data_IF_054557798260
#
_entry.id   IF_054557798260
#
_cell.length_a   1.000
_cell.length_b   1.000
_cell.length_c   1.000
_cell.angle_alpha   90.00
_cell.angle_beta   90.00
_cell.angle_gamma   90.00
#
_symmetry.space_group_name_H-M   'P 1'
#
loop_
_entity.id
_entity.type
_entity.pdbx_description
1 polymer ?
#
# COMPACT_ATOMS: atom_id res chain seq x y z
N UNK A 1 -19.90 29.52 27.69
CA UNK A 1 -19.29 29.30 26.04
C UNK A 1 -19.45 27.30 26.27
N UNK A 2 -20.05 27.23 25.78
CA UNK A 2 -19.73 25.85 25.29
C UNK A 2 -18.35 25.60 24.73
N UNK A 3 -17.70 24.89 25.20
CA UNK A 3 -16.43 24.41 24.23
C UNK A 3 -16.79 24.21 22.72
N UNK A 4 -15.88 24.61 21.83
CA UNK A 4 -15.89 24.75 20.35
C UNK A 4 -15.42 23.38 20.21
N UNK A 5 -14.78 22.51 20.97
CA UNK A 5 -14.41 21.53 20.52
C UNK A 5 -15.10 20.13 20.57
N UNK A 6 -16.13 19.97 20.78
CA UNK A 6 -17.50 19.20 21.16
C UNK A 6 -17.54 18.77 19.37
N UNK A 7 -17.77 19.53 18.42
CA UNK A 7 -17.84 20.07 17.03
C UNK A 7 -16.53 19.15 16.37
N UNK A 8 -15.47 19.38 16.66
CA UNK A 8 -14.52 19.38 15.70
C UNK A 8 -14.04 17.74 15.63
N UNK A 9 -14.48 17.32 13.98
CA UNK A 9 -14.04 15.69 13.97
C UNK A 9 -12.43 15.59 14.77
N UNK A 10 -12.37 14.54 15.72
CA UNK A 10 -10.72 14.16 16.32
C UNK A 10 -10.30 13.36 15.09
N UNK A 11 -8.67 13.40 15.05
CA UNK A 11 -8.01 12.71 14.43
C UNK A 11 -7.99 11.50 14.72
N UNK A 12 -8.60 10.56 13.98
CA UNK A 12 -8.39 8.65 14.48
C UNK A 12 -7.36 8.28 13.96
N UNK A 13 -6.58 7.60 14.98
CA UNK A 13 -5.75 6.88 14.44
C UNK A 13 -6.16 5.15 14.45
N UNK A 14 -5.59 4.79 13.39
CA UNK A 14 -6.06 3.31 12.71
C UNK A 14 -4.97 2.94 12.05
N UNK A 15 -4.70 1.45 11.61
CA UNK A 15 -3.87 0.40 11.24
C UNK A 15 -3.28 1.57 9.50
N UNK A 16 -4.37 2.42 8.98
CA UNK A 16 -4.26 2.47 8.11
C UNK A 16 -3.88 4.10 7.73
N UNK A 17 -4.04 4.85 9.25
CA UNK A 17 -3.47 6.36 9.24
C UNK A 17 -2.41 6.28 9.25
N UNK A 18 -1.68 7.76 8.72
CA UNK A 18 0.02 7.81 8.58
C UNK A 18 -0.05 8.35 10.29
N UNK A 19 1.05 7.79 11.16
CA UNK A 19 0.94 8.46 12.50
C UNK A 19 1.60 9.74 12.37
N UNK A 20 2.36 10.11 11.36
CA UNK A 20 3.21 11.29 11.33
C UNK A 20 2.40 12.28 11.13
N UNK A 21 1.35 12.58 10.11
CA UNK A 21 0.17 13.02 10.31
C UNK A 21 -0.57 13.24 11.10
N UNK A 22 -0.83 12.19 11.59
CA UNK A 22 -2.11 11.87 12.69
C UNK A 22 -1.67 12.91 13.95
N UNK A 23 -0.32 12.63 14.06
CA UNK A 23 1.08 12.97 15.22
C UNK A 23 0.56 14.67 15.21
N UNK A 24 0.78 15.30 14.07
CA UNK A 24 0.72 16.75 14.25
C UNK A 24 -0.53 17.08 13.92
N UNK A 25 -1.14 16.73 14.02
CA UNK A 25 -3.15 17.34 13.86
C UNK A 25 -2.97 16.91 15.11
N UNK A 26 -2.76 16.18 16.10
CA UNK A 26 -3.16 15.54 18.09
C UNK A 26 -2.43 16.63 19.02
N UNK A 27 -1.08 16.97 18.28
CA UNK A 27 -0.17 18.18 18.70
C UNK A 27 -1.22 19.00 18.65
N UNK A 28 -1.63 19.77 17.56
CA UNK A 28 -2.39 21.10 17.63
C UNK A 28 -3.81 21.37 18.63
N UNK A 29 -4.72 20.20 18.16
CA UNK A 29 -5.67 20.13 19.04
C UNK A 29 -5.21 19.56 20.54
N UNK A 30 -4.56 19.40 21.01
CA UNK A 30 -3.65 19.58 22.20
C UNK A 30 -3.17 20.63 23.00
N UNK A 31 -3.00 21.41 21.99
CA UNK A 31 -2.08 22.44 22.32
C UNK A 31 -3.07 23.67 22.52
N UNK A 32 -3.93 23.62 21.67
CA UNK A 32 -5.55 24.15 21.87
C UNK A 32 -6.54 24.73 22.64
N UNK A 33 -6.02 23.15 23.62
CA UNK A 33 -6.30 22.70 25.09
C UNK A 33 -5.72 22.70 26.34
N UNK A 34 -4.38 23.72 26.04
CA UNK A 34 -3.69 23.83 27.14
C UNK A 34 -2.69 22.60 27.42
N UNK A 35 -3.04 21.67 27.56
CA UNK A 35 -3.08 20.17 28.10
C UNK A 35 -1.42 19.77 26.87
N UNK A 36 -0.77 20.28 25.91
CA UNK A 36 -0.02 19.51 25.66
C UNK A 36 1.62 19.65 26.29
N UNK A 37 1.50 20.62 26.72
CA UNK A 37 2.69 20.41 27.89
C UNK A 37 2.59 19.52 28.64
N UNK A 38 1.97 19.20 29.37
CA UNK A 38 1.44 17.79 30.64
C UNK A 38 1.91 16.61 29.54
N UNK A 39 1.21 16.62 28.21
CA UNK A 39 1.50 15.55 27.79
C UNK A 39 3.53 15.23 27.54
N UNK A 40 4.01 16.36 26.81
CA UNK A 40 5.55 16.42 27.07
C UNK A 40 6.18 16.25 27.93
N UNK A 41 6.06 16.89 28.95
CA UNK A 41 7.05 16.94 30.30
C UNK A 41 6.34 15.60 30.82
N UNK A 42 5.30 15.19 31.26
CA UNK A 42 4.35 14.11 32.20
C UNK A 42 4.17 15.14 33.14
N UNK A 43 2.88 14.08 33.83
CA UNK A 43 2.38 14.25 35.23
C UNK A 43 3.19 13.42 36.25
N UNK A 44 3.22 13.57 37.04
CA UNK A 44 3.76 12.62 38.51
C UNK A 44 2.72 13.16 39.24
N UNK A 45 2.13 11.93 39.96
CA UNK A 45 1.15 12.35 41.40
C UNK A 45 2.26 12.39 42.43
N UNK A 46 2.51 13.63 43.02
CA UNK A 46 2.94 13.58 44.23
C UNK A 46 3.02 12.43 44.89
N UNK A 47 4.18 12.14 45.76
CA UNK A 47 3.50 10.71 47.05
C UNK A 47 2.90 11.42 48.62
N UNK A 48 3.51 12.83 48.72
CA UNK A 48 2.81 13.38 49.68
C UNK A 48 2.77 15.32 49.21
N UNK A 49 1.71 15.65 49.89
CA UNK A 49 1.33 17.13 49.86
C UNK A 49 1.34 18.16 50.78
N UNK A 50 2.28 17.27 51.62
CA UNK A 50 2.16 17.94 53.38
C UNK A 50 3.26 18.94 53.28
N UNK A 51 2.78 20.38 53.25
CA UNK A 51 3.26 20.84 53.34
C UNK A 51 3.04 22.29 51.78
N UNK A 52 2.32 21.67 51.22
CA UNK A 52 1.68 22.81 49.96
C UNK A 52 1.03 23.84 50.53
N UNK A 53 1.67 24.86 49.91
CA UNK A 53 0.89 26.23 49.72
C UNK A 53 -0.68 25.80 49.11
N UNK A 54 -1.77 27.07 49.52
CA UNK A 54 -2.85 26.91 48.71
C UNK A 54 -2.44 27.06 47.34
N UNK A 55 -1.67 27.83 46.37
CA UNK A 55 -1.31 28.13 45.36
C UNK A 55 -0.60 26.59 44.58
N UNK A 56 -0.15 25.81 45.21
CA UNK A 56 0.71 24.57 44.70
C UNK A 56 -0.43 23.87 44.50
N UNK A 57 -1.55 23.47 45.70
CA UNK A 57 -2.98 22.82 45.61
C UNK A 57 -3.38 23.42 44.40
N UNK A 58 -3.68 24.19 43.76
CA UNK A 58 -4.06 24.75 43.34
C UNK A 58 -3.54 24.04 41.66
N UNK A 59 -2.63 24.83 41.61
CA UNK A 59 -1.27 23.87 40.22
C UNK A 59 -1.74 22.80 40.21
N UNK A 60 -1.15 22.09 41.30
CA UNK A 60 -1.86 20.53 41.56
C UNK A 60 -2.65 20.00 40.52
N UNK A 61 -4.20 20.41 41.07
CA UNK A 61 -5.47 20.06 40.55
C UNK A 61 -5.32 20.17 39.41
N UNK A 62 -5.08 21.48 38.73
CA UNK A 62 -4.72 22.05 37.31
C UNK A 62 -4.52 20.97 36.42
N UNK A 63 -3.06 20.65 36.81
CA UNK A 63 -1.82 19.86 36.01
C UNK A 63 -2.25 18.29 35.56
N UNK A 64 -3.36 17.89 37.06
CA UNK A 64 -3.87 16.45 37.01
C UNK A 64 -5.20 16.81 35.99
N UNK A 65 -5.76 17.77 35.88
CA UNK A 65 -7.41 18.03 35.29
C UNK A 65 -6.89 18.03 33.89
N UNK A 66 -5.47 18.75 33.48
CA UNK A 66 -5.29 18.72 31.98
C UNK A 66 -4.34 16.94 31.78
N UNK A 67 -3.99 16.43 32.41
CA UNK A 67 -3.56 15.37 31.97
C UNK A 67 -4.69 14.38 31.71
N UNK A 68 -5.70 14.04 32.81
CA UNK A 68 -6.53 13.00 31.98
C UNK A 68 -7.95 13.36 31.52
N UNK A 69 -7.80 15.12 31.21
CA UNK A 69 -8.40 15.44 29.67
C UNK A 69 -7.90 15.07 28.28
N UNK A 70 -6.26 15.68 28.79
CA UNK A 70 -5.79 14.86 27.23
C UNK A 70 -5.55 13.13 26.79
N UNK A 71 -5.10 13.18 27.88
CA UNK A 71 -5.48 11.35 28.42
C UNK A 71 -7.19 11.02 27.44
N UNK A 72 -8.21 11.15 28.12
CA UNK A 72 -9.59 10.77 27.62
C UNK A 72 -9.89 11.04 26.13
N UNK A 73 -8.91 12.41 25.52
CA UNK A 73 -9.05 13.07 24.00
C UNK A 73 -7.91 11.97 23.11
N UNK A 74 -6.71 11.41 23.71
CA UNK A 74 -5.97 10.33 23.12
C UNK A 74 -6.73 9.01 23.27
N UNK A 75 -7.57 8.70 24.14
CA UNK A 75 -8.51 7.06 23.82
C UNK A 75 -9.80 7.89 22.95
N UNK A 76 -10.37 8.67 22.67
CA UNK A 76 -10.98 8.84 21.36
C UNK A 76 -10.57 9.18 19.98
N UNK A 77 -9.09 9.35 20.33
CA UNK A 77 -8.18 9.83 18.91
C UNK A 77 -7.96 8.53 17.98
N UNK A 78 -8.32 7.11 19.04
CA UNK A 78 -7.78 5.72 18.74
C UNK A 78 -9.11 4.61 18.39
N UNK A 79 -8.26 4.15 17.28
CA UNK A 79 -9.58 3.00 17.09
C UNK A 79 -9.75 1.75 18.27
N UNK A 80 -10.47 1.07 18.39
CA UNK A 80 -10.34 -0.46 19.37
C UNK A 80 -9.18 -0.73 19.32
N UNK A 81 -8.58 -1.19 18.56
CA UNK A 81 -6.88 -1.68 18.59
C UNK A 81 -6.37 -0.77 19.01
N UNK A 82 -6.24 0.43 18.45
CA UNK A 82 -5.35 1.65 19.40
C UNK A 82 -5.48 2.02 21.10
N UNK A 83 -7.15 1.86 20.95
CA UNK A 83 -7.32 2.03 22.85
C UNK A 83 -6.61 0.43 23.75
N UNK A 84 -7.35 -0.56 23.31
CA UNK A 84 -6.38 -2.12 23.94
C UNK A 84 -4.76 -1.68 23.66
N UNK A 85 -4.03 -1.03 23.04
CA UNK A 85 -2.76 -0.73 23.78
C UNK A 85 -2.42 0.56 24.92
N UNK A 86 -3.13 1.48 24.77
CA UNK A 86 -2.94 2.28 25.93
C UNK A 86 -4.05 2.26 27.16
N UNK A 87 -4.72 1.53 26.93
CA UNK A 87 -6.25 0.90 27.90
C UNK A 87 -5.35 0.99 29.16
N UNK A 88 -4.23 0.45 29.44
CA UNK A 88 -3.10 0.45 31.03
C UNK A 88 -2.70 1.99 31.04
N UNK A 89 -2.47 2.69 30.30
CA UNK A 89 -1.49 3.72 30.70
C UNK A 89 -2.04 4.81 31.57
N UNK A 90 -1.51 5.05 32.88
CA UNK A 90 -2.33 5.98 33.82
C UNK A 90 -1.77 7.25 33.64
N UNK A 91 -1.43 8.08 32.41
CA UNK A 91 -1.00 9.44 32.15
C UNK A 91 -1.17 9.60 30.79
N UNK A 92 -1.08 10.80 30.33
CA UNK A 92 -1.50 11.11 28.98
C UNK A 92 -0.30 10.85 28.33
N UNK A 93 0.83 11.33 28.88
CA UNK A 93 2.03 11.08 28.49
C UNK A 93 2.35 9.07 28.10
N UNK A 94 2.24 8.49 28.87
CA UNK A 94 2.14 7.07 28.96
C UNK A 94 2.19 6.68 27.50
N UNK A 95 0.50 7.41 27.56
CA UNK A 95 -0.53 6.93 26.66
C UNK A 95 0.44 7.25 24.95
N UNK A 96 0.70 8.86 25.12
CA UNK A 96 1.06 9.19 23.96
C UNK A 96 2.52 8.33 23.35
N UNK A 97 3.35 8.48 24.60
CA UNK A 97 4.56 7.46 23.92
C UNK A 97 4.77 5.74 23.39
N UNK A 98 3.44 5.44 24.15
CA UNK A 98 3.22 4.32 23.78
C UNK A 98 2.61 3.83 22.48
N UNK A 99 1.86 4.97 21.80
CA UNK A 99 1.15 5.05 20.37
C UNK A 99 2.51 5.32 19.36
N UNK A 100 3.13 6.41 20.22
CA UNK A 100 4.49 6.68 19.63
C UNK A 100 5.09 5.73 19.01
N UNK A 101 5.26 4.60 19.99
CA UNK A 101 6.56 3.55 19.75
C UNK A 101 5.47 2.54 18.56
N UNK A 102 4.74 2.41 19.01
CA UNK A 102 3.82 1.17 18.30
C UNK A 102 3.51 1.74 16.61
N UNK A 103 3.08 2.78 16.64
CA UNK A 103 2.24 3.07 14.98
C UNK A 103 3.39 3.92 14.69
N UNK A 104 4.66 4.72 14.69
CA UNK A 104 5.55 5.18 14.33
C UNK A 104 6.78 3.99 13.84
N UNK A 105 7.20 2.99 14.56
CA UNK A 105 7.74 1.88 14.21
C UNK A 105 7.10 1.32 13.26
N UNK A 106 5.61 0.96 12.97
CA UNK A 106 5.07 0.06 12.16
C UNK A 106 4.88 1.19 10.71
N UNK A 107 4.84 2.87 10.82
CA UNK A 107 4.92 3.16 9.29
C UNK A 107 6.18 3.27 8.94
N UNK A 108 7.63 3.22 9.51
CA UNK A 108 9.00 3.21 9.10
C UNK A 108 9.10 2.25 8.31
N UNK A 109 8.66 0.40 9.07
CA UNK A 109 8.35 -0.27 8.38
C UNK A 109 7.64 -1.07 6.93
N UNK A 110 6.17 0.11 7.05
CA UNK A 110 5.47 0.18 5.80
C UNK A 110 6.27 1.12 4.80
N UNK A 111 6.60 2.16 5.17
CA UNK A 111 7.61 2.97 4.15
C UNK A 111 8.92 2.11 3.25
N UNK A 112 10.21 1.64 4.05
CA UNK A 112 11.03 0.78 3.62
C UNK A 112 10.41 -0.18 3.08
N UNK A 113 9.33 -1.24 3.38
CA UNK A 113 8.39 -1.80 2.28
C UNK A 113 7.95 -1.20 1.16
N UNK A 114 7.47 -0.18 1.03
CA UNK A 114 6.95 0.46 -0.29
C UNK A 114 8.04 0.76 -0.54
N UNK A 115 9.31 0.98 -0.60
CA UNK A 115 10.32 1.56 -1.40
C UNK A 115 10.87 0.48 -2.47
N UNK A 116 10.83 -0.56 -1.37
CA UNK A 116 11.31 -1.46 -2.13
C UNK A 116 10.45 -2.17 -2.97
N UNK A 117 8.74 -2.27 -3.18
CA UNK A 117 7.86 -2.32 -3.70
C UNK A 117 8.01 -1.73 -5.02
N UNK A 118 8.10 -0.65 -4.63
CA UNK A 118 8.15 0.55 -5.98
C UNK A 118 9.47 -0.07 -6.81
N UNK A 119 10.14 -0.12 -6.48
CA UNK A 119 11.80 -0.59 -7.32
C UNK A 119 11.23 -1.76 -8.15
N UNK A 120 11.14 -2.97 -7.37
CA UNK A 120 10.17 -4.26 -8.11
C UNK A 120 9.22 -3.98 -8.88
N UNK A 121 9.08 -3.25 -8.61
CA UNK A 121 7.84 -2.35 -9.71
C UNK A 121 8.17 -1.67 -11.11
N UNK A 122 8.93 -0.75 -10.75
CA UNK A 122 9.70 -0.23 -11.97
C UNK A 122 10.44 -1.16 -12.57
N UNK A 123 11.38 -1.99 -12.04
CA UNK A 123 11.77 -3.26 -12.93
C UNK A 123 11.09 -4.45 -13.37
N UNK A 124 9.73 -4.50 -13.11
CA UNK A 124 8.84 -5.46 -13.70
C UNK A 124 8.98 -5.58 -14.66
N UNK A 125 9.04 -6.56 -15.79
CA UNK A 125 9.05 -7.25 -17.05
C UNK A 125 8.79 -8.10 -16.64
N UNK A 126 7.84 -8.69 -18.53
CA UNK A 126 7.28 -9.72 -18.66
C UNK A 126 8.84 -10.73 -19.19
N UNK A 127 8.95 -11.68 -18.77
CA UNK A 127 9.92 -12.27 -19.69
C UNK A 127 9.57 -13.30 -20.44
N UNK A 128 10.23 -13.56 -22.05
CA UNK A 128 9.99 -14.28 -22.54
C UNK A 128 9.17 -15.64 -22.94
N UNK A 129 9.90 -16.20 -21.26
CA UNK A 129 9.42 -17.64 -21.34
C UNK A 129 8.05 -17.56 -20.42
N UNK A 130 7.53 -16.67 -20.05
CA UNK A 130 5.94 -16.46 -19.15
C UNK A 130 5.23 -16.14 -20.08
N UNK A 131 4.01 -17.10 -19.65
CA UNK A 131 2.80 -16.77 -20.20
C UNK A 131 2.17 -15.29 -19.85
N UNK A 132 1.71 -14.42 -20.46
CA UNK A 132 0.44 -13.34 -20.11
C UNK A 132 -0.09 -13.57 -18.75
N UNK A 133 -0.57 -14.81 -18.54
CA UNK A 133 -1.56 -14.91 -17.24
C UNK A 133 -0.62 -15.16 -16.37
N UNK A 134 0.64 -15.40 -16.09
CA UNK A 134 1.15 -15.23 -15.19
C UNK A 134 1.88 -14.37 -14.60
N UNK A 135 2.13 -13.72 -16.14
CA UNK A 135 2.98 -12.47 -16.21
C UNK A 135 1.49 -11.21 -15.08
N UNK A 136 0.43 -11.06 -15.63
CA UNK A 136 -0.61 -10.51 -15.09
C UNK A 136 -0.84 -10.75 -13.77
N UNK A 137 -1.05 -12.04 -12.79
CA UNK A 137 -0.87 -13.14 -11.66
C UNK A 137 -0.04 -12.08 -10.50
N UNK A 138 1.19 -12.27 -11.54
CA UNK A 138 2.67 -11.84 -10.69
C UNK A 138 2.34 -10.19 -10.63
N UNK A 139 2.00 -9.12 -11.13
CA UNK A 139 1.72 -7.98 -11.45
C UNK A 139 0.41 -7.71 -10.61
N UNK A 140 -0.43 -8.29 -10.16
CA UNK A 140 -1.89 -7.96 -9.61
C UNK A 140 -1.25 -8.14 -8.13
N UNK A 141 -0.38 -9.04 -7.53
CA UNK A 141 -0.18 -9.31 -6.46
C UNK A 141 0.73 -8.21 -5.68
N UNK A 142 1.55 -7.76 -6.92
CA UNK A 142 2.75 -6.21 -6.44
C UNK A 142 1.43 -5.15 -6.43
N UNK A 143 0.58 -5.02 -7.10
CA UNK A 143 -0.32 -3.89 -6.89
C UNK A 143 -0.95 -4.58 -5.29
N UNK A 144 -1.28 -5.68 -5.27
CA UNK A 144 -1.97 -5.79 -4.12
C UNK A 144 -1.05 -5.45 -3.02
N UNK A 145 0.03 -5.69 -2.82
CA UNK A 145 1.08 -5.34 -2.05
C UNK A 145 1.68 -3.80 -1.65
N UNK A 146 1.73 -2.90 -2.85
CA UNK A 146 1.43 -1.42 -2.40
C UNK A 146 -0.09 -1.52 -1.83
N UNK A 147 -1.13 -1.59 -2.21
CA UNK A 147 -2.11 -1.69 -1.64
C UNK A 147 -2.54 -1.71 0.13
N UNK A 148 -1.90 -3.12 0.19
CA UNK A 148 -1.88 -2.98 1.69
C UNK A 148 -0.88 -2.42 2.37
N UNK A 149 0.30 -1.91 2.14
CA UNK A 149 1.28 -0.82 2.57
C UNK A 149 0.78 0.26 2.44
N UNK A 150 0.06 0.66 1.98
CA UNK A 150 -1.16 1.85 1.57
C UNK A 150 -1.00 2.80 0.69
N UNK A 151 -0.29 2.51 -0.54
CA UNK A 151 -0.28 2.68 -1.72
C UNK A 151 -0.89 2.06 -2.76
N UNK A 152 -2.73 3.16 -2.96
CA UNK A 152 -3.24 2.24 -4.04
C UNK A 152 -2.70 2.85 -5.46
N UNK A 153 -2.75 2.01 -6.53
CA UNK A 153 -2.50 2.47 -7.91
C UNK A 153 -3.83 2.91 -8.48
N UNK A 154 -3.79 3.53 -9.44
CA UNK A 154 -5.07 3.71 -10.38
C UNK A 154 -5.23 2.58 -11.27
N UNK A 155 -6.64 2.23 -11.94
CA UNK A 155 -6.18 1.48 -12.71
C UNK A 155 -5.90 1.46 -14.27
N UNK A 156 -5.68 3.40 -14.42
CA UNK A 156 -4.81 3.43 -15.89
C UNK A 156 -3.61 3.72 -15.61
N UNK A 157 -2.67 3.84 -14.41
CA UNK A 157 -1.45 3.58 -14.03
C UNK A 157 -0.84 2.16 -14.85
N UNK A 158 -1.48 1.73 -13.78
CA UNK A 158 -1.68 -0.53 -13.76
C UNK A 158 -1.53 -0.72 -15.26
N UNK A 159 -2.58 -0.57 -16.11
CA UNK A 159 -2.78 -0.75 -17.36
C UNK A 159 -1.84 -0.56 -18.04
N UNK A 160 -0.92 1.26 -18.44
CA UNK A 160 0.06 1.51 -18.84
C UNK A 160 1.05 1.21 -18.38
N UNK A 161 1.34 0.49 -16.93
CA UNK A 161 2.78 0.15 -16.57
C UNK A 161 2.65 -1.44 -17.16
N UNK A 162 1.30 -1.78 -17.38
CA UNK A 162 1.45 -3.44 -17.82
C UNK A 162 1.99 -2.97 -19.25
N UNK A 163 1.15 -2.30 -20.38
CA UNK A 163 1.49 -2.54 -21.71
C UNK A 163 3.03 -2.00 -21.96
N UNK A 164 3.71 -0.83 -21.47
CA UNK A 164 5.25 -0.61 -21.50
C UNK A 164 6.30 -1.57 -20.80
N UNK A 165 5.94 -2.66 -20.18
CA UNK A 165 6.54 -3.54 -19.27
C UNK A 165 6.27 -5.55 -20.40
N UNK A 166 5.41 -5.57 -20.92
CA UNK A 166 5.43 -6.63 -22.24
C UNK A 166 6.54 -6.84 -22.77
N UNK A 167 6.86 -8.07 -23.27
CA UNK A 167 7.39 -8.04 -24.32
C UNK A 167 7.62 -7.72 -25.74
N UNK A 168 8.53 -7.65 -26.52
CA UNK A 168 8.55 -6.80 -27.91
C UNK A 168 7.54 -7.83 -28.71
N UNK A 169 7.33 -8.74 -28.54
CA UNK A 169 6.35 -9.66 -29.33
C UNK A 169 4.97 -9.63 -29.18
N UNK A 170 4.83 -8.80 -28.02
CA UNK A 170 3.26 -8.30 -28.08
C UNK A 170 3.41 -6.64 -28.68
N UNK A 171 4.31 -5.96 -29.43
CA UNK A 171 4.18 -4.60 -30.30
C UNK A 171 3.31 -4.73 -30.93
N UNK A 172 3.04 -5.23 -31.44
CA UNK A 172 1.82 -5.13 -32.78
C UNK A 172 0.32 -5.09 -31.73
N UNK A 173 -0.10 -5.83 -30.98
CA UNK A 173 -1.10 -5.83 -29.84
C UNK A 173 -1.78 -4.53 -29.12
N UNK A 174 -0.05 -4.38 -28.52
CA UNK A 174 0.36 -3.07 -27.73
C UNK A 174 -0.20 -1.60 -28.58
N UNK A 175 0.43 -1.73 -29.72
CA UNK A 175 0.27 -0.31 -30.84
C UNK A 175 -1.34 -0.64 -30.94
N UNK A 176 -2.07 -1.66 -31.24
CA UNK A 176 -3.07 -1.56 -31.69
C UNK A 176 -4.60 -1.59 -30.19
N UNK A 177 -4.01 -1.40 -29.09
CA UNK A 177 -4.82 -0.78 -28.60
C UNK A 177 -4.60 0.41 -27.67
N UNK A 178 -3.04 1.23 -28.08
CA UNK A 178 -3.02 2.42 -27.62
C UNK A 178 -3.64 3.01 -28.93
N UNK A 179 -3.55 2.58 -29.91
CA UNK A 179 -4.73 3.58 -30.98
C UNK A 179 -5.69 3.36 -30.74
N UNK A 180 -6.77 2.53 -30.95
CA UNK A 180 -7.94 2.03 -30.85
C UNK A 180 -9.01 2.08 -29.70
N UNK A 181 -8.07 2.08 -28.49
CA UNK A 181 -8.93 2.28 -27.38
C UNK A 181 -8.43 3.28 -26.41
N UNK A 182 -9.51 3.73 -25.51
CA UNK A 182 -9.19 4.88 -24.50
C UNK A 182 -8.82 4.19 -23.42
N UNK A 183 -7.11 4.54 -22.75
CA UNK A 183 -7.02 3.77 -21.86
C UNK A 183 -7.52 4.03 -20.59
N UNK A 184 -8.28 5.53 -20.09
CA UNK A 184 -8.38 5.91 -18.79
C UNK A 184 -9.99 5.06 -19.00
N UNK A 185 -10.31 4.13 -19.78
CA UNK A 185 -11.26 3.73 -19.78
C UNK A 185 -11.04 2.08 -19.54
N UNK A 186 -10.26 1.97 -19.96
CA UNK A 186 -10.14 0.13 -19.92
C UNK A 186 -9.77 -0.28 -18.96
N UNK A 187 -10.34 -1.64 -18.64
CA UNK A 187 -9.96 -2.41 -16.95
C UNK A 187 -8.99 -2.95 -17.33
N UNK A 188 -8.08 -3.63 -16.42
CA UNK A 188 -6.78 -4.76 -15.74
C UNK A 188 -7.75 -5.90 -16.40
N UNK A 189 -8.51 -6.49 -16.63
CA UNK A 189 -9.35 -7.69 -16.91
C UNK A 189 -9.95 -7.56 -18.31
N UNK A 190 -10.07 -6.72 -18.94
CA UNK A 190 -10.39 -6.21 -20.00
C UNK A 190 -8.50 -6.37 -20.62
N UNK A 191 -8.14 -5.62 -20.34
CA UNK A 191 -6.68 -5.78 -20.90
C UNK A 191 -6.12 -7.19 -21.08
N UNK A 192 -6.04 -7.85 -19.65
CA UNK A 192 -5.88 -9.46 -19.57
C UNK A 192 -6.37 -10.08 -20.58
N UNK A 193 -7.33 -10.15 -20.89
CA UNK A 193 -8.60 -10.81 -22.07
C UNK A 193 -8.38 -11.00 -22.91
N UNK A 194 -7.77 -9.51 -23.78
CA UNK A 194 -6.90 -9.01 -24.86
C UNK A 194 -5.65 -9.20 -25.35
N UNK A 195 -5.17 -9.48 -24.40
CA UNK A 195 -3.35 -10.26 -24.19
C UNK A 195 -3.46 -11.48 -24.50
N UNK A 196 -4.40 -12.21 -23.65
CA UNK A 196 -4.52 -13.78 -23.79
C UNK A 196 -4.74 -14.27 -24.90
N UNK A 197 -5.69 -13.54 -25.52
CA UNK A 197 -6.19 -13.64 -26.91
C UNK A 197 -5.44 -13.72 -27.94
N UNK A 198 -4.57 -12.83 -27.90
CA UNK A 198 -3.02 -12.94 -28.65
C UNK A 198 -2.61 -13.75 -28.53
N UNK A 199 -2.42 -14.23 -27.46
CA UNK A 199 -1.50 -15.67 -27.05
C UNK A 199 -1.56 -16.39 -27.58
N UNK A 200 -3.02 -17.21 -27.45
CA UNK A 200 -3.41 -18.19 -27.92
C UNK A 200 -3.26 -17.83 -29.13
N UNK A 201 -3.78 -17.09 -30.28
CA UNK A 201 -3.94 -17.11 -31.72
C UNK A 201 -2.27 -17.16 -32.22
N UNK A 202 -1.66 -16.38 -31.53
CA UNK A 202 -0.04 -16.55 -31.51
C UNK A 202 0.57 -18.17 -31.66
N UNK A 203 0.27 -18.39 -30.66
CA UNK A 203 0.58 -19.84 -30.25
C UNK A 203 0.29 -20.87 -31.73
N UNK A 204 -1.12 -21.12 -32.33
CA UNK A 204 -1.81 -21.63 -33.05
C UNK A 204 -1.37 -21.38 -34.39
N UNK A 205 -0.77 -19.84 -34.77
CA UNK A 205 -0.33 -19.81 -35.93
C UNK A 205 1.56 -20.51 -35.71
N UNK A 206 2.40 -20.71 -34.50
CA UNK A 206 3.33 -21.28 -34.27
C UNK A 206 3.09 -22.73 -34.83
N UNK A 207 2.42 -23.31 -34.30
CA UNK A 207 1.93 -24.68 -34.55
C UNK A 207 1.57 -25.00 -35.97
N UNK A 208 1.12 -24.27 -36.35
CA UNK A 208 0.70 -24.39 -38.02
C UNK A 208 2.10 -24.20 -38.78
N UNK A 209 2.65 -23.44 -38.57
CA UNK A 209 3.89 -23.21 -38.96
C UNK A 209 5.19 -24.21 -39.44
N UNK A 210 5.23 -24.74 -37.96
CA UNK A 210 6.07 -26.28 -37.61
C UNK A 210 5.20 -27.16 -38.05
N UNK A 211 3.72 -27.76 -38.39
CA UNK A 211 3.25 -28.80 -38.83
C UNK A 211 3.72 -28.51 -40.33
N UNK A 212 3.86 -27.48 -41.15
CA UNK A 212 3.86 -27.38 -42.39
C UNK A 212 5.50 -27.53 -42.93
N UNK A 213 6.37 -27.02 -41.64
CA UNK A 213 7.93 -27.17 -42.02
C UNK A 213 8.18 -28.40 -41.61
N UNK A 214 7.54 -29.50 -41.00
CA UNK A 214 8.03 -30.75 -40.73
C UNK A 214 7.07 -31.36 -41.58
N UNK A 215 5.99 -31.31 -42.45
CA UNK A 215 5.47 -32.11 -43.84
C UNK A 215 6.25 -31.79 -44.88
N UNK A 216 6.89 -30.63 -45.35
CA UNK A 216 7.84 -30.15 -45.97
C UNK A 216 9.36 -31.24 -45.96
N UNK A 217 9.57 -31.40 -44.89
CA UNK A 217 11.09 -31.76 -44.28
C UNK A 217 10.83 -33.57 -44.81
N UNK A 218 9.55 -34.01 -44.97
CA UNK A 218 9.00 -35.13 -44.43
C UNK A 218 9.51 -35.60 -46.03
N UNK A 219 8.11 -34.92 -47.01
CA UNK A 219 8.40 -35.00 -48.71
C UNK A 219 9.70 -35.02 -49.44
N UNK A 220 10.92 -33.83 -48.97
CA UNK A 220 12.18 -33.37 -49.37
C UNK A 220 12.97 -34.86 -49.20
N UNK A 221 12.49 -35.57 -47.72
CA UNK A 221 13.66 -37.23 -47.32
C UNK A 221 12.64 -37.94 -48.46
N UNK A 222 11.29 -38.32 -48.43
CA UNK A 222 10.98 -39.16 -48.98
C UNK A 222 11.10 -38.89 -50.24
N UNK A 223 11.11 -38.46 -51.29
CA UNK A 223 11.90 -37.88 -52.87
C UNK A 223 13.44 -38.31 -52.89
N UNK A 224 14.57 -37.91 -51.66
CA UNK A 224 15.95 -38.14 -51.75
C UNK A 224 15.84 -39.58 -51.41
N UNK A 225 15.31 -40.65 -50.58
CA UNK A 225 15.03 -41.58 -50.65
C UNK A 225 14.64 -42.64 -52.27
N UNK A 226 14.13 -41.78 -52.47
CA UNK A 226 13.28 -42.61 -54.14
C UNK A 226 14.52 -42.89 -54.93
N UNK A 227 15.28 -41.35 -55.12
CA UNK A 227 16.73 -40.71 -56.15
C UNK A 227 17.36 -42.12 -55.61
N UNK A 228 17.75 -42.16 -54.17
CA UNK A 228 18.71 -43.33 -53.53
C UNK A 228 18.71 -44.73 -53.92
N UNK A 229 17.32 -45.76 -54.14
CA UNK A 229 16.86 -46.85 -54.40
C UNK A 229 17.06 -47.10 -56.19
N UNK A 230 17.45 -46.10 -57.04
CA UNK A 230 17.36 -46.16 -58.72
C UNK A 230 18.40 -46.30 -59.05
N UNK A 231 19.25 -46.52 -57.89
CA UNK A 231 21.20 -46.26 -58.39
C UNK A 231 21.60 -47.63 -58.04
#
# INVERSE_FOLDING_TARGET
>A
MASVTNYLPLPRLTKATNYDNWSVQMKALLGSQDAWEVVQEGFEEPKTTTGYSAAQHKMLKETRSKDKAALYLLYRAVDESGFEKIARASTSKEAWDILAKVYRGADKVKQVCLQTLRGELENMKMKESEGVSDYIIRFQTMVNQLNQNGETLTDVRVVEKILRSLTDSFENVICAIEESKDLTMITVDELAESLEAHEQRKKKKEEEILEQALQIKASIKDEKALYSQNI
#
